data_IF_445793879492
#
_entry.id   IF_445793879492
#
_cell.length_a   1.000
_cell.length_b   1.000
_cell.length_c   1.000
_cell.angle_alpha   90.00
_cell.angle_beta   90.00
_cell.angle_gamma   90.00
#
_symmetry.space_group_name_H-M   'P 1'
#
loop_
_entity.id
_entity.type
_entity.pdbx_description
1 polymer ?
#
# COMPACT_ATOMS: atom_id res chain seq x y z
N UNK A 1 -10.06 23.01 -14.04
CA UNK A 1 -9.58 21.65 -13.76
C UNK A 1 -9.24 21.20 -14.40
N UNK A 2 -8.31 20.29 -14.56
CA UNK A 2 -7.43 19.44 -15.60
C UNK A 2 -8.19 18.46 -16.38
N UNK A 3 -8.60 18.45 -17.85
CA UNK A 3 -9.37 17.38 -18.17
C UNK A 3 -8.94 15.82 -18.13
N UNK A 4 -7.60 15.73 -17.61
CA UNK A 4 -7.24 14.05 -17.20
C UNK A 4 -7.70 13.79 -15.69
N UNK A 5 -7.45 14.86 -14.81
CA UNK A 5 -8.59 14.63 -13.82
C UNK A 5 -9.54 13.98 -13.16
N UNK A 6 -10.95 15.14 -14.31
CA UNK A 6 -12.31 14.57 -14.74
C UNK A 6 -12.07 13.29 -14.93
N UNK A 7 -11.58 12.92 -15.87
CA UNK A 7 -11.46 11.40 -16.56
C UNK A 7 -11.30 10.23 -15.84
N UNK A 8 -10.24 10.69 -14.77
CA UNK A 8 -9.51 9.30 -13.99
C UNK A 8 -10.38 9.27 -12.90
N UNK A 9 -11.00 10.58 -12.32
CA UNK A 9 -12.29 10.48 -11.23
C UNK A 9 -13.43 9.49 -11.56
N UNK A 10 -13.69 9.93 -13.01
CA UNK A 10 -14.37 9.55 -14.14
C UNK A 10 -14.81 7.94 -14.02
N UNK A 11 -13.31 7.20 -14.69
CA UNK A 11 -13.24 6.12 -14.28
C UNK A 11 -13.23 5.33 -12.70
N UNK A 12 -12.63 6.07 -12.46
CA UNK A 12 -13.01 5.03 -10.68
C UNK A 12 -14.32 5.40 -9.84
N UNK A 13 -14.86 6.39 -10.37
CA UNK A 13 -16.52 6.51 -9.96
C UNK A 13 -17.48 5.76 -10.83
N UNK A 14 -17.02 5.52 -12.16
CA UNK A 14 -17.87 4.24 -12.79
C UNK A 14 -17.77 2.65 -12.39
N UNK A 15 -15.94 2.44 -12.20
CA UNK A 15 -15.97 1.04 -10.93
C UNK A 15 -16.82 0.95 -9.81
N UNK A 16 -16.83 2.24 -8.92
CA UNK A 16 -17.71 2.05 -8.22
C UNK A 16 -19.09 2.23 -7.58
N UNK A 17 -19.16 2.49 -9.07
CA UNK A 17 -20.99 3.00 -9.28
C UNK A 17 -21.71 3.95 -8.47
N UNK A 18 -20.33 5.24 -8.64
CA UNK A 18 -20.55 6.54 -8.58
C UNK A 18 -20.77 7.66 -9.55
N UNK A 19 -21.61 8.80 -9.33
CA UNK A 19 -21.33 9.81 -10.40
C UNK A 19 -20.16 10.72 -10.00
N UNK A 20 -19.54 10.84 -10.90
CA UNK A 20 -18.36 11.64 -10.74
C UNK A 20 -18.18 13.40 -11.26
N UNK A 21 -19.46 13.86 -10.00
CA UNK A 21 -19.54 15.02 -9.38
C UNK A 21 -18.27 15.87 -8.75
N UNK A 22 -18.75 16.81 -8.29
CA UNK A 22 -17.14 17.80 -7.97
C UNK A 22 -16.88 17.34 -6.17
N UNK A 23 -18.38 17.07 -5.79
CA UNK A 23 -18.10 16.21 -4.34
C UNK A 23 -16.95 15.46 -4.57
N UNK A 24 -17.20 14.56 -4.70
CA UNK A 24 -16.09 13.42 -4.81
C UNK A 24 -15.12 13.22 -4.79
N UNK A 25 -14.23 14.71 -5.71
CA UNK A 25 -13.23 15.14 -5.33
C UNK A 25 -13.06 15.51 -3.62
N UNK A 26 -13.71 16.58 -3.15
CA UNK A 26 -14.12 17.28 -2.21
C UNK A 26 -13.60 15.89 -0.82
N UNK A 27 -14.83 14.66 -0.83
CA UNK A 27 -14.71 13.81 -0.26
C UNK A 27 -13.28 12.46 -0.46
N UNK A 28 -12.87 12.88 -1.66
CA UNK A 28 -11.38 12.04 -2.15
C UNK A 28 -10.65 12.94 -0.76
N UNK A 29 -10.51 14.09 -1.14
CA UNK A 29 -9.17 14.80 -0.48
C UNK A 29 -9.72 14.99 0.47
N UNK A 30 -10.85 14.56 1.49
CA UNK A 30 -10.52 14.65 2.80
C UNK A 30 -10.82 13.05 3.46
N UNK A 31 -11.02 11.79 2.71
CA UNK A 31 -10.48 10.76 3.18
C UNK A 31 -9.15 10.19 2.89
N UNK A 32 -8.24 10.34 1.26
CA UNK A 32 -7.26 9.82 1.34
C UNK A 32 -5.91 10.94 1.90
N UNK A 33 -6.30 12.20 2.05
CA UNK A 33 -5.22 13.29 2.43
C UNK A 33 -5.44 13.90 3.83
N UNK A 34 -6.49 13.68 5.07
CA UNK A 34 -6.85 13.63 5.82
C UNK A 34 -7.12 15.26 6.29
N UNK A 35 -7.12 15.52 5.23
CA UNK A 35 -7.70 17.55 5.47
C UNK A 35 -6.48 18.14 4.58
N UNK A 36 -5.53 17.42 4.65
CA UNK A 36 -3.91 18.47 3.59
C UNK A 36 -3.99 19.18 2.62
N UNK A 37 -3.52 20.75 2.36
CA UNK A 37 -3.78 21.29 1.20
C UNK A 37 -3.27 20.51 0.15
N UNK A 38 -3.70 19.99 -0.86
CA UNK A 38 -3.47 18.77 -2.28
C UNK A 38 -3.30 19.30 -3.39
N UNK A 39 -2.13 19.77 -4.40
CA UNK A 39 -2.15 20.37 -5.32
C UNK A 39 -3.18 19.41 -6.27
N UNK A 40 -3.84 19.60 -7.37
CA UNK A 40 -4.47 18.77 -8.29
C UNK A 40 -3.53 17.98 -8.94
N UNK A 41 -1.99 18.10 -9.02
CA UNK A 41 -1.03 16.95 -9.92
C UNK A 41 -0.88 16.06 -8.93
N UNK A 42 -0.81 16.32 -7.32
CA UNK A 42 -0.83 15.16 -6.47
C UNK A 42 -1.55 14.26 -6.09
N UNK A 43 -2.98 15.39 -6.29
CA UNK A 43 -3.78 14.28 -6.67
C UNK A 43 -4.07 13.42 -7.45
N UNK A 44 -3.54 13.58 -9.18
CA UNK A 44 -3.74 12.69 -10.03
C UNK A 44 -2.73 11.99 -9.98
N UNK A 45 -1.97 12.19 -9.39
CA UNK A 45 -0.73 10.49 -9.28
C UNK A 45 -0.98 9.83 -8.17
N UNK A 46 -2.13 10.17 -7.35
CA UNK A 46 -2.80 9.20 -6.33
C UNK A 46 -3.78 8.56 -6.99
N UNK A 47 -4.48 8.83 -7.95
CA UNK A 47 -5.61 8.79 -8.87
C UNK A 47 -4.86 6.95 -10.28
N UNK A 48 -3.87 7.95 -10.57
CA UNK A 48 -3.00 6.92 -11.44
C UNK A 48 -2.57 5.46 -10.81
N UNK A 49 -1.95 5.80 -9.04
CA UNK A 49 -1.41 4.52 -8.74
C UNK A 49 -3.02 3.85 -8.40
N UNK A 50 -3.88 4.13 -7.54
CA UNK A 50 -5.55 3.22 -7.65
C UNK A 50 -6.15 2.79 -8.48
N UNK A 51 -6.02 3.64 -9.88
CA UNK A 51 -6.62 2.97 -11.22
C UNK A 51 -5.74 1.72 -11.16
N UNK A 52 -3.95 1.70 -11.18
CA UNK A 52 -3.71 1.15 -12.14
C UNK A 52 -3.49 -0.70 -11.08
N UNK A 53 -3.61 -0.36 -9.88
CA UNK A 53 -3.72 -1.18 -8.94
C UNK A 53 -5.43 -1.81 -8.92
N UNK A 54 -6.20 -1.14 -9.32
CA UNK A 54 -7.62 -1.32 -8.50
C UNK A 54 -7.59 -0.67 -7.09
N UNK A 55 -7.32 -0.10 -6.70
CA UNK A 55 -6.65 0.29 -5.10
C UNK A 55 -8.04 1.04 -4.53
N UNK A 56 -9.10 1.25 -3.68
CA UNK A 56 -9.94 1.90 -3.25
C UNK A 56 -9.44 2.71 -2.21
N UNK A 57 -9.60 4.25 -3.02
CA UNK A 57 -9.33 5.30 -1.63
C UNK A 57 -10.36 5.34 -0.34
N UNK A 58 -11.18 4.92 -0.67
CA UNK A 58 -12.61 4.99 0.68
C UNK A 58 -12.19 3.86 1.19
N UNK A 59 -11.45 2.69 0.91
CA UNK A 59 -11.80 1.88 1.99
C UNK A 59 -10.51 1.30 2.61
N UNK A 60 -9.86 3.05 2.35
CA UNK A 60 -8.28 3.23 3.23
C UNK A 60 -7.37 2.55 2.81
N UNK A 61 -7.39 1.42 1.49
CA UNK A 61 -6.52 0.76 0.93
C UNK A 61 -4.98 1.50 0.55
N UNK A 62 -5.66 3.02 0.06
CA UNK A 62 -4.54 3.60 -0.25
C UNK A 62 -4.44 4.98 0.91
N UNK A 63 -3.30 5.39 1.14
CA UNK A 63 -3.33 6.98 1.81
C UNK A 63 -2.03 7.41 1.07
N UNK A 64 -2.06 9.16 1.12
CA UNK A 64 -1.47 10.09 0.41
C UNK A 64 -0.28 10.62 1.65
N UNK A 65 0.72 10.32 1.60
CA UNK A 65 1.58 11.18 3.19
C UNK A 65 2.02 12.26 2.36
N UNK A 66 2.15 13.23 2.90
CA UNK A 66 3.31 14.71 2.46
C UNK A 66 4.82 14.34 2.52
N UNK A 67 5.74 13.86 2.14
CA UNK A 67 6.98 14.20 1.84
C UNK A 67 7.59 15.84 1.31
N UNK A 68 8.85 15.65 1.77
CA UNK A 68 9.64 17.19 1.38
C UNK A 68 9.49 17.26 -0.23
N UNK A 69 8.61 18.29 -0.21
CA UNK A 69 8.22 18.97 -1.60
C UNK A 69 6.92 17.98 -2.50
N UNK A 70 6.48 16.74 -2.22
CA UNK A 70 4.92 16.20 -2.77
C UNK A 70 4.69 15.14 -1.63
N UNK A 71 3.85 14.02 -3.03
CA UNK A 71 3.38 12.92 -2.09
C UNK A 71 3.50 11.80 -2.55
N UNK A 72 3.63 10.71 -1.30
CA UNK A 72 3.93 9.99 -1.48
C UNK A 72 2.86 8.78 -1.02
N UNK A 73 2.49 8.32 -2.13
CA UNK A 73 0.91 7.51 -2.20
C UNK A 73 1.77 6.09 -1.52
N UNK A 74 1.01 5.44 -0.10
CA UNK A 74 1.50 4.86 0.48
C UNK A 74 0.51 3.64 0.58
N UNK A 75 0.05 2.62 0.30
CA UNK A 75 -1.02 1.50 0.48
C UNK A 75 -0.74 1.22 2.12
N UNK A 76 -1.99 0.82 2.21
CA UNK A 76 -2.47 -0.01 3.55
C UNK A 76 -2.10 -1.48 3.55
N UNK A 77 -2.34 -2.26 4.60
CA UNK A 77 -1.89 -3.30 4.59
C UNK A 77 -2.93 -4.26 3.85
N UNK A 78 -4.43 -4.23 4.33
CA UNK A 78 -5.39 -4.27 3.51
C UNK A 78 -5.53 -4.27 1.76
N UNK A 79 -5.03 -3.61 1.04
CA UNK A 79 -4.21 -3.06 0.11
C UNK A 79 -3.83 -4.09 -0.26
N UNK A 80 -2.30 -4.20 0.21
CA UNK A 80 -1.41 -5.47 -0.04
C UNK A 80 -1.99 -6.71 0.04
N UNK A 81 -3.29 -6.80 1.51
CA UNK A 81 -3.60 -8.23 1.33
C UNK A 81 -4.19 -8.51 -0.16
N UNK A 82 -5.23 -7.59 -0.44
CA UNK A 82 -6.04 -7.72 -2.00
C UNK A 82 -4.91 -7.81 -3.23
N UNK A 83 -3.72 -7.26 -3.46
CA UNK A 83 -3.18 -7.12 -4.58
C UNK A 83 -2.36 -8.50 -4.48
N UNK A 84 -2.20 -9.08 -3.30
CA UNK A 84 -1.63 -10.54 -3.22
C UNK A 84 -2.85 -11.57 -3.79
N UNK A 85 -3.83 -11.56 -3.20
CA UNK A 85 -4.43 -12.54 -3.13
C UNK A 85 -5.39 -12.56 -4.70
N UNK A 86 -5.79 -11.54 -4.92
CA UNK A 86 -5.95 -11.22 -6.37
C UNK A 86 -4.83 -11.62 -7.26
N UNK A 87 -3.47 -11.73 -7.92
CA UNK A 87 -2.73 -11.95 -8.02
C UNK A 87 -2.81 -13.11 -9.09
N UNK A 88 -3.04 -13.51 -10.31
CA UNK A 88 -3.44 -15.08 -10.69
C UNK A 88 -2.19 -15.76 -10.66
N UNK A 89 -0.91 -15.94 -9.93
CA UNK A 89 0.23 -16.80 -9.94
C UNK A 89 0.36 -16.98 -8.54
N UNK A 90 -0.47 -16.10 -7.33
CA UNK A 90 -0.53 -16.23 -6.00
C UNK A 90 -0.93 -18.07 -5.53
N UNK A 91 0.05 -18.50 -4.75
CA UNK A 91 -0.38 -20.31 -4.78
C UNK A 91 -0.36 -19.71 -3.03
N UNK A 92 -0.35 -19.06 -2.34
CA UNK A 92 -0.38 -19.25 -0.97
C UNK A 92 0.87 -18.46 -0.16
N UNK A 93 1.10 -18.43 1.45
CA UNK A 93 1.79 -17.89 2.00
C UNK A 93 2.28 -18.65 3.52
N UNK A 94 3.27 -18.39 4.07
CA UNK A 94 3.08 -19.08 5.34
C UNK A 94 4.04 -18.31 6.14
N UNK A 95 3.71 -18.19 7.29
CA UNK A 95 4.75 -17.55 7.99
C UNK A 95 5.10 -17.84 9.47
N UNK A 96 6.59 -17.86 9.44
CA UNK A 96 7.42 -18.58 10.69
C UNK A 96 7.61 -17.53 11.49
N UNK A 97 7.14 -17.56 13.20
CA UNK A 97 7.96 -15.97 13.71
C UNK A 97 9.38 -17.01 14.54
N UNK A 98 10.48 -16.34 14.59
CA UNK A 98 11.21 -16.72 15.91
C UNK A 98 11.14 -15.54 17.08
N UNK A 99 11.03 -16.19 18.13
CA UNK A 99 10.86 -15.59 19.07
C UNK A 99 12.01 -15.40 20.04
N UNK A 100 12.95 -15.79 19.50
CA UNK A 100 14.31 -15.70 20.08
C UNK A 100 15.19 -14.34 19.66
N UNK A 101 15.57 -14.41 18.73
CA UNK A 101 15.89 -13.60 17.76
C UNK A 101 14.63 -12.35 17.11
N UNK A 102 13.59 -12.20 17.85
CA UNK A 102 12.70 -11.32 17.34
C UNK A 102 12.10 -11.32 15.71
N UNK A 103 12.50 -11.97 14.88
CA UNK A 103 12.47 -12.17 13.76
C UNK A 103 10.71 -12.47 13.14
N UNK A 104 10.46 -12.22 11.80
CA UNK A 104 9.09 -12.91 11.41
C UNK A 104 9.96 -13.08 9.57
N UNK A 105 9.98 -14.40 9.49
CA UNK A 105 9.84 -15.07 7.57
C UNK A 105 8.54 -14.77 7.41
N UNK A 106 8.41 -14.43 5.90
CA UNK A 106 7.61 -14.64 5.13
C UNK A 106 8.07 -15.48 4.23
N UNK A 107 7.27 -16.22 3.67
CA UNK A 107 7.52 -17.20 2.74
C UNK A 107 6.30 -17.10 1.37
N UNK A 108 6.67 -16.24 0.65
CA UNK A 108 5.45 -17.00 -0.81
C UNK A 108 5.41 -17.69 -1.88
N UNK A 109 4.32 -18.28 -1.84
CA UNK A 109 4.44 -19.21 -3.19
C UNK A 109 4.05 -19.04 -4.24
N UNK A 110 4.58 -19.14 -5.73
CA UNK A 110 4.02 -18.92 -7.11
C UNK A 110 3.86 -19.85 -7.75
N UNK A 111 3.15 -19.98 -8.86
CA UNK A 111 2.82 -20.77 -9.68
C UNK A 111 3.63 -21.24 -10.39
N UNK A 112 4.41 -20.19 -10.76
CA UNK A 112 5.20 -19.93 -11.73
C UNK A 112 6.58 -20.45 -11.47
N UNK A 113 6.71 -20.66 -10.54
CA UNK A 113 8.56 -20.56 -10.02
C UNK A 113 8.20 -22.12 -9.03
N UNK A 114 9.46 -22.79 -8.95
CA UNK A 114 9.82 -24.16 -8.31
C UNK A 114 10.24 -23.49 -7.09
N UNK A 115 10.34 -22.33 -6.52
CA UNK A 115 11.30 -22.50 -5.43
C UNK A 115 10.26 -20.81 -4.84
N UNK A 116 10.01 -20.89 -3.66
CA UNK A 116 9.42 -19.72 -3.33
C UNK A 116 10.17 -18.28 -2.76
N UNK A 117 9.42 -17.38 -2.77
CA UNK A 117 10.18 -16.18 -2.50
C UNK A 117 10.11 -16.23 -1.10
N UNK A 118 11.58 -15.92 -0.02
CA UNK A 118 11.49 -16.01 0.88
C UNK A 118 12.42 -14.87 1.55
N UNK A 119 11.59 -14.06 2.85
CA UNK A 119 12.44 -12.74 3.53
C UNK A 119 12.21 -12.69 4.77
N UNK A 120 13.07 -12.47 5.66
CA UNK A 120 13.21 -12.80 7.14
C UNK A 120 13.26 -11.06 7.80
N UNK A 121 12.23 -10.36 8.19
CA UNK A 121 12.66 -9.36 8.64
C UNK A 121 12.72 -9.47 10.08
N UNK A 122 13.47 -8.63 10.87
CA UNK A 122 13.72 -8.22 12.18
C UNK A 122 12.98 -7.42 13.13
N UNK A 123 12.61 -7.65 14.24
CA UNK A 123 11.88 -6.33 15.03
C UNK A 123 12.59 -5.56 15.83
N UNK A 124 14.28 -5.48 15.58
CA UNK A 124 15.35 -4.53 15.79
C UNK A 124 15.27 -3.46 14.84
N UNK A 125 15.42 -3.84 13.65
CA UNK A 125 15.45 -3.14 12.18
C UNK A 125 13.82 -2.00 11.95
N UNK A 126 13.40 -3.05 12.41
CA UNK A 126 11.63 -2.70 11.55
C UNK A 126 10.58 -1.67 12.70
N UNK A 127 10.89 -1.51 14.27
CA UNK A 127 10.91 -1.26 14.93
C UNK A 127 10.55 0.24 15.22
N UNK A 128 9.31 0.82 15.41
CA UNK A 128 9.37 2.08 15.22
C UNK A 128 8.59 3.16 16.74
N UNK A 129 8.79 4.17 17.20
CA UNK A 129 8.27 4.78 18.28
C UNK A 129 6.98 5.53 18.16
N UNK A 130 6.23 4.33 17.31
CA UNK A 130 4.81 4.73 17.21
C UNK A 130 3.79 4.11 17.76
N UNK A 131 2.59 4.91 18.04
CA UNK A 131 1.43 3.55 19.39
C UNK A 131 0.99 2.73 18.93
N UNK A 132 1.02 1.86 17.18
CA UNK A 132 0.40 0.51 16.68
C UNK A 132 1.98 0.02 17.06
N UNK A 133 2.81 0.31 17.26
CA UNK A 133 4.13 -0.40 17.59
C UNK A 133 4.57 -1.22 18.74
N UNK A 134 3.80 -0.15 19.57
CA UNK A 134 3.66 -0.33 20.72
C UNK A 134 2.89 -1.14 21.65
N UNK A 135 1.67 -0.97 20.67
CA UNK A 135 0.55 -1.72 21.67
C UNK A 135 0.42 -3.67 20.94
N UNK A 136 0.75 -3.52 19.51
CA UNK A 136 0.81 -4.94 18.73
C UNK A 136 2.11 -4.69 17.95
N UNK A 137 3.30 -5.17 18.48
CA UNK A 137 4.76 -5.28 17.67
C UNK A 137 4.64 -6.28 16.76
N UNK A 138 4.37 -7.26 17.36
CA UNK A 138 4.45 -9.25 15.85
C UNK A 138 3.52 -8.54 15.34
N UNK A 139 2.48 -8.43 15.30
CA UNK A 139 2.05 -7.92 14.51
C UNK A 139 1.98 -7.05 13.39
N UNK A 140 2.58 -5.84 13.63
CA UNK A 140 3.21 -5.13 12.87
C UNK A 140 4.50 -5.80 12.25
N UNK A 141 4.92 -5.98 12.78
CA UNK A 141 6.28 -7.20 12.26
C UNK A 141 5.80 -7.85 11.12
N UNK A 142 4.47 -8.83 10.81
CA UNK A 142 4.13 -9.75 10.33
C UNK A 142 3.58 -8.50 9.36
N UNK A 143 3.20 -7.92 9.30
CA UNK A 143 2.45 -6.94 7.98
C UNK A 143 3.95 -6.48 7.19
N UNK A 144 4.66 -5.96 7.71
CA UNK A 144 6.09 -5.61 7.22
C UNK A 144 6.61 -6.35 6.58
N UNK A 145 6.88 -7.66 6.99
CA UNK A 145 7.55 -9.22 6.34
C UNK A 145 6.60 -9.55 5.29
N UNK A 146 5.15 -9.34 5.47
CA UNK A 146 4.59 -9.60 4.22
C UNK A 146 4.80 -8.78 2.89
N UNK A 147 4.64 -7.54 3.53
CA UNK A 147 4.70 -6.06 2.53
C UNK A 147 6.19 -6.66 1.49
N UNK A 148 7.21 -6.86 2.07
CA UNK A 148 8.66 -6.58 1.43
C UNK A 148 8.48 -8.05 0.70
N UNK A 149 8.03 -9.13 1.31
CA UNK A 149 8.14 -10.61 0.47
C UNK A 149 7.19 -10.11 -0.31
N UNK A 150 5.77 -9.73 -0.57
CA UNK A 150 5.47 -9.77 -1.72
C UNK A 150 5.76 -8.36 -2.77
N UNK A 151 6.82 -7.88 -2.27
CA UNK A 151 7.42 -6.58 -3.36
C UNK A 151 8.06 -7.34 -4.01
N UNK A 152 9.36 -8.03 -3.41
CA UNK A 152 10.20 -9.39 -4.40
C UNK A 152 9.30 -9.91 -4.44
N UNK A 153 8.53 -10.88 -4.57
CA UNK A 153 7.35 -12.18 -4.74
C UNK A 153 7.30 -11.51 -6.56
N UNK A 154 6.57 -10.70 -6.32
CA UNK A 154 5.34 -10.24 -7.57
C UNK A 154 6.19 -8.90 -7.84
N UNK A 155 7.37 -8.41 -7.88
CA UNK A 155 8.19 -7.31 -8.62
C UNK A 155 7.06 -5.85 -8.63
N UNK A 156 6.91 -6.04 -7.38
CA UNK A 156 6.18 -4.28 -6.85
C UNK A 156 7.19 -3.16 -6.68
N UNK A 157 7.93 -2.85 -7.48
CA UNK A 157 9.19 -2.32 -7.39
C UNK A 157 9.18 -0.98 -7.33
N UNK A 158 9.44 -0.32 -6.37
CA UNK A 158 9.46 1.53 -6.08
C UNK A 158 8.25 2.42 -6.06
N UNK A 159 7.08 1.77 -7.07
CA UNK A 159 6.19 3.29 -6.79
C UNK A 159 5.06 3.11 -5.62
N UNK A 160 5.36 1.75 -4.81
CA UNK A 160 4.22 1.59 -3.47
C UNK A 160 5.42 1.97 -2.25
N UNK A 161 5.81 2.86 -1.84
CA UNK A 161 6.33 2.98 -0.47
C UNK A 161 5.80 2.39 0.36
N UNK A 162 6.62 1.27 1.49
CA UNK A 162 5.40 0.50 2.54
C UNK A 162 6.33 1.63 3.81
N UNK A 163 6.19 2.68 3.83
CA UNK A 163 6.19 3.53 5.03
C UNK A 163 7.45 4.05 5.28
N UNK A 164 8.53 3.69 4.56
CA UNK A 164 10.11 3.66 5.35
C UNK A 164 10.47 5.17 4.56
N UNK A 165 10.35 6.08 5.05
CA UNK A 165 11.18 7.33 4.90
C UNK A 165 12.71 6.93 4.44
N UNK A 166 13.32 7.23 3.31
CA UNK A 166 14.57 6.76 2.98
C UNK A 166 15.15 7.83 3.89
N UNK A 167 16.62 7.37 4.66
CA UNK A 167 17.73 7.60 5.01
C UNK A 167 18.64 7.98 3.84
N UNK A 168 18.02 8.93 3.05
CA UNK A 168 19.47 9.81 2.86
C UNK A 168 19.31 10.84 3.45
#
# INVERSE_FOLDING_TARGET
MSTALSTMAGKLASRLGMDAGTDLMNTLKNTAFKGGNVTDEQFTALLIVANQYGLNPWTKEIYAFPDKGGIVPVVGVDGWARIINEHPQFDGMEFAYDKEEGACTCKIYRKDRTHPTIVTEYMGECKRNTQPWQSHPTRMLRHKTLIQCARLAFGFCWHLRSGRKPSV
#
